data_IF_903649260707
#
_entry.id   IF_903649260707
#
_cell.length_a   1.000
_cell.length_b   1.000
_cell.length_c   1.000
_cell.angle_alpha   90.00
_cell.angle_beta   90.00
_cell.angle_gamma   90.00
#
_symmetry.space_group_name_H-M   'P 1'
#
loop_
_entity.id
_entity.type
_entity.pdbx_description
1 polymer ?
#
# COMPACT_ATOMS: atom_id res chain seq x y z
N UNK A 1 12.41 -65.09 10.36
CA UNK A 1 13.38 -66.01 10.67
C UNK A 1 14.49 -65.27 9.65
N UNK A 2 15.13 -64.05 10.64
CA UNK A 2 15.96 -63.82 11.12
C UNK A 2 17.41 -63.65 10.27
N UNK A 3 18.50 -62.57 10.72
CA UNK A 3 18.71 -61.61 11.58
C UNK A 3 19.42 -60.59 11.64
N UNK A 4 19.70 -59.76 12.53
CA UNK A 4 19.95 -58.45 12.52
C UNK A 4 21.61 -58.17 12.15
N UNK A 5 21.61 -56.79 12.18
CA UNK A 5 23.07 -56.43 12.57
C UNK A 5 22.96 -54.91 11.89
N UNK A 6 23.03 -53.64 12.71
CA UNK A 6 23.50 -53.44 14.02
C UNK A 6 25.65 -53.93 13.13
N UNK A 7 25.79 -52.47 12.79
CA UNK A 7 27.70 -51.94 12.90
C UNK A 7 27.10 -50.68 12.98
N UNK A 8 27.64 -49.71 14.22
CA UNK A 8 28.06 -48.71 14.94
C UNK A 8 29.52 -48.50 14.00
N UNK A 9 29.88 -47.56 13.49
CA UNK A 9 31.00 -47.07 12.94
C UNK A 9 31.29 -44.85 13.33
N UNK A 10 31.81 -45.50 14.76
CA UNK A 10 32.39 -44.14 15.62
C UNK A 10 33.85 -44.04 14.98
N UNK A 11 34.38 -42.78 14.41
CA UNK A 11 35.56 -42.54 14.48
C UNK A 11 35.29 -40.68 14.34
N UNK A 12 35.75 -40.49 15.65
CA UNK A 12 36.90 -39.54 16.34
C UNK A 12 37.77 -39.04 15.29
N UNK A 13 37.68 -37.53 15.14
CA UNK A 13 39.15 -37.08 15.03
C UNK A 13 38.61 -35.17 15.17
N UNK A 14 38.99 -34.97 16.23
CA UNK A 14 38.90 -33.55 16.68
C UNK A 14 40.31 -32.75 15.68
N UNK A 15 39.91 -31.18 15.70
CA UNK A 15 41.02 -30.14 15.66
C UNK A 15 40.98 -28.66 15.60
N UNK A 16 40.83 -27.58 16.52
CA UNK A 16 41.90 -26.57 16.50
C UNK A 16 40.03 -25.50 16.17
N UNK A 17 39.93 -24.67 17.50
CA UNK A 17 39.35 -23.22 17.39
C UNK A 17 40.59 -22.82 16.71
N UNK A 18 39.13 -21.25 15.85
CA UNK A 18 40.10 -19.91 15.80
C UNK A 18 38.70 -19.01 16.19
N UNK A 19 39.43 -18.10 17.38
CA UNK A 19 38.51 -16.97 17.93
C UNK A 19 38.84 -16.21 16.75
N UNK A 20 37.22 -15.17 16.12
CA UNK A 20 37.55 -13.95 15.75
C UNK A 20 36.52 -13.27 16.57
N UNK A 21 36.74 -12.77 17.65
CA UNK A 21 36.59 -11.56 17.97
C UNK A 21 37.35 -10.18 17.42
N UNK A 22 36.30 -9.34 16.31
CA UNK A 22 36.75 -8.12 15.91
C UNK A 22 35.55 -7.23 15.79
N UNK A 23 35.68 -6.67 17.07
CA UNK A 23 34.60 -5.67 17.36
C UNK A 23 35.21 -4.61 16.92
N UNK A 24 34.34 -3.55 15.84
CA UNK A 24 34.43 -2.39 15.68
C UNK A 24 33.12 -1.15 15.48
N UNK A 25 32.38 -0.97 16.47
CA UNK A 25 31.85 0.59 16.78
C UNK A 25 32.33 1.10 15.33
N UNK A 26 31.19 1.73 15.15
CA UNK A 26 30.60 2.99 14.56
C UNK A 26 29.36 3.32 14.06
N UNK A 27 28.71 4.10 14.95
CA UNK A 27 27.54 5.42 15.19
C UNK A 27 27.82 6.26 13.30
N UNK A 28 26.87 6.55 12.42
CA UNK A 28 25.79 7.10 13.18
C UNK A 28 25.13 7.57 11.98
N UNK A 29 23.84 7.45 11.60
CA UNK A 29 22.81 8.69 11.49
C UNK A 29 21.68 8.50 11.32
N UNK A 30 20.66 8.81 12.25
CA UNK A 30 19.40 8.98 12.61
C UNK A 30 19.15 9.79 11.56
N UNK A 31 18.11 9.94 10.40
CA UNK A 31 17.29 10.76 9.94
C UNK A 31 16.48 11.15 10.73
N UNK A 32 16.18 12.79 10.84
CA UNK A 32 15.00 13.77 11.96
C UNK A 32 13.91 13.85 10.92
N UNK A 33 12.68 13.14 12.21
CA UNK A 33 11.43 14.15 11.15
C UNK A 33 11.48 15.71 12.49
N UNK A 34 11.14 16.47 11.79
CA UNK A 34 10.36 17.42 12.19
C UNK A 34 9.91 18.63 11.30
N UNK A 35 8.92 19.13 12.03
CA UNK A 35 7.52 19.70 11.13
C UNK A 35 7.50 21.31 11.42
N UNK A 36 6.41 21.66 10.39
CA UNK A 36 6.26 23.25 10.42
C UNK A 36 7.39 23.95 10.28
N UNK A 37 6.58 25.27 10.16
CA UNK A 37 5.53 25.96 9.23
C UNK A 37 6.14 27.55 8.28
N UNK A 38 5.08 27.42 7.63
CA UNK A 38 4.81 29.32 6.68
C UNK A 38 5.49 29.84 6.47
N UNK A 39 5.35 30.50 4.99
CA UNK A 39 6.11 32.38 5.10
C UNK A 39 6.40 32.90 3.61
N UNK A 40 5.13 33.15 2.94
CA UNK A 40 5.71 34.49 1.94
C UNK A 40 5.99 33.63 0.41
N UNK A 41 4.80 33.85 -0.46
CA UNK A 41 4.77 34.99 -1.45
C UNK A 41 6.82 35.24 -1.90
N UNK A 42 6.63 35.00 -3.34
CA UNK A 42 7.21 36.02 -4.72
C UNK A 42 6.70 35.62 -5.94
N UNK A 43 5.69 36.61 -6.30
CA UNK A 43 5.47 36.83 -7.70
C UNK A 43 7.09 36.71 -8.55
N UNK A 44 7.61 35.74 -9.26
CA UNK A 44 8.38 35.95 -10.30
C UNK A 44 7.88 36.03 -12.04
N UNK A 45 7.49 36.47 -12.57
CA UNK A 45 7.06 36.43 -14.50
C UNK A 45 8.81 36.36 -14.83
N UNK A 46 9.23 35.21 -15.63
CA UNK A 46 9.89 35.90 -16.39
C UNK A 46 9.71 34.18 -17.21
N UNK A 47 9.32 35.55 -18.69
CA UNK A 47 9.74 35.05 -20.00
C UNK A 47 10.72 34.84 -20.69
N UNK A 48 10.78 33.94 -21.28
CA UNK A 48 12.41 33.34 -21.65
C UNK A 48 11.97 31.98 -22.49
N UNK A 49 11.88 32.51 -24.18
CA UNK A 49 12.21 32.08 -25.23
C UNK A 49 11.68 30.32 -25.59
N UNK A 50 11.12 30.45 -26.79
CA UNK A 50 10.80 29.35 -27.75
C UNK A 50 12.02 28.98 -28.65
N UNK A 51 12.57 27.40 -28.08
CA UNK A 51 13.52 26.84 -29.28
C UNK A 51 12.62 25.71 -30.24
N UNK A 52 12.18 26.33 -31.31
CA UNK A 52 11.92 25.61 -32.33
C UNK A 52 12.68 24.83 -32.98
N UNK A 53 12.47 23.77 -33.30
CA UNK A 53 13.04 22.49 -34.15
C UNK A 53 14.37 22.07 -34.46
N UNK A 54 14.68 21.17 -33.73
CA UNK A 54 15.36 19.74 -34.59
C UNK A 54 14.58 18.82 -34.68
N UNK A 55 13.64 18.24 -36.34
CA UNK A 55 13.79 16.83 -36.61
C UNK A 55 14.94 16.03 -36.97
N UNK A 56 15.03 15.13 -36.31
CA UNK A 56 15.78 13.78 -36.83
C UNK A 56 14.87 13.12 -37.08
N UNK A 57 15.02 12.82 -38.82
CA UNK A 57 13.88 12.08 -39.55
C UNK A 57 14.74 10.57 -38.96
N UNK A 58 14.30 9.77 -38.52
CA UNK A 58 14.38 8.33 -37.58
C UNK A 58 12.76 7.68 -38.39
N UNK A 59 13.31 6.60 -39.66
CA UNK A 59 12.25 5.99 -40.32
C UNK A 59 12.08 4.63 -39.53
N UNK A 60 11.48 4.99 -38.45
CA UNK A 60 10.79 3.82 -37.94
C UNK A 60 9.15 3.84 -37.60
N UNK A 61 8.72 2.95 -38.69
CA UNK A 61 7.53 2.61 -38.72
C UNK A 61 6.76 2.29 -37.91
N UNK A 62 6.31 3.17 -36.81
CA UNK A 62 5.19 2.36 -35.55
C UNK A 62 4.11 2.17 -35.87
N UNK A 63 4.33 1.54 -36.25
CA UNK A 63 3.26 -0.07 -36.93
C UNK A 63 2.06 0.53 -35.42
N UNK A 64 0.85 1.03 -36.33
CA UNK A 64 0.29 1.35 -35.30
C UNK A 64 -0.86 0.44 -34.55
N UNK A 65 -0.33 0.45 -33.44
CA UNK A 65 -1.36 -0.90 -32.76
C UNK A 65 -2.53 -0.80 -32.19
N UNK A 66 -3.35 -0.60 -33.13
CA UNK A 66 -4.71 -0.56 -33.34
C UNK A 66 -5.06 -1.14 -31.85
N UNK A 67 -5.32 -0.35 -30.74
CA UNK A 67 -6.03 -0.31 -29.47
C UNK A 67 -7.05 -1.02 -30.04
N UNK A 68 -7.49 -2.43 -29.52
CA UNK A 68 -8.51 -3.27 -30.21
C UNK A 68 -9.93 -2.28 -29.30
N UNK A 69 -10.64 -1.63 -30.09
CA UNK A 69 -11.68 -1.14 -30.01
C UNK A 69 -12.86 -2.14 -29.73
N UNK A 70 -13.01 -1.44 -28.40
CA UNK A 70 -14.40 -2.51 -27.31
C UNK A 70 -15.43 -1.69 -27.75
N UNK A 71 -16.78 -2.67 -28.08
CA UNK A 71 -17.83 -2.14 -28.33
C UNK A 71 -18.39 -1.68 -26.82
N UNK A 72 -18.33 -2.58 -26.16
CA UNK A 72 -19.16 -2.41 -24.47
C UNK A 72 -18.09 -3.62 -23.39
N UNK A 73 -17.99 -2.24 -22.45
CA UNK A 73 -16.81 -2.99 -21.24
C UNK A 73 -17.99 -4.37 -20.89
N UNK A 74 -17.24 -5.32 -20.28
CA UNK A 74 -18.14 -7.10 -19.64
C UNK A 74 -17.67 -6.62 -18.68
N UNK A 75 -18.20 -7.03 -17.24
CA UNK A 75 -18.00 -7.37 -16.12
C UNK A 75 -16.79 -7.53 -15.56
N UNK A 76 -16.13 -8.23 -16.13
CA UNK A 76 -14.50 -8.64 -16.01
C UNK A 76 -13.23 -7.44 -16.23
N UNK A 77 -13.59 -6.38 -17.14
CA UNK A 77 -12.93 -5.09 -17.63
C UNK A 77 -12.71 -4.50 -16.46
N UNK A 78 -11.75 -3.97 -16.72
CA UNK A 78 -11.21 -2.89 -15.56
C UNK A 78 -11.23 -1.23 -16.20
N UNK A 79 -12.18 -0.32 -15.93
CA UNK A 79 -12.38 0.75 -16.35
C UNK A 79 -11.29 1.98 -15.50
N UNK A 80 -10.89 2.43 -16.47
CA UNK A 80 -10.16 3.73 -16.07
C UNK A 80 -11.10 4.99 -16.00
N UNK A 81 -10.89 5.41 -15.16
CA UNK A 81 -11.47 6.28 -14.91
C UNK A 81 -12.08 7.38 -13.62
N UNK A 82 -12.81 8.15 -13.43
CA UNK A 82 -12.87 8.80 -11.95
C UNK A 82 -14.13 8.60 -11.56
N UNK A 83 -14.52 9.05 -10.42
CA UNK A 83 -16.05 9.11 -9.73
C UNK A 83 -16.69 7.93 -9.35
N UNK A 84 -17.80 7.70 -9.24
CA UNK A 84 -18.59 6.57 -8.80
C UNK A 84 -18.50 5.45 -9.68
N UNK A 85 -19.59 5.99 -10.65
CA UNK A 85 -19.70 4.65 -11.68
C UNK A 85 -18.72 3.91 -12.38
N UNK A 86 -17.34 4.16 -12.36
CA UNK A 86 -16.33 3.48 -12.52
C UNK A 86 -15.67 2.70 -11.67
N UNK A 87 -15.68 3.49 -10.37
CA UNK A 87 -15.43 2.60 -8.84
C UNK A 87 -16.33 1.55 -8.67
N UNK A 88 -17.86 1.29 -8.94
CA UNK A 88 -18.56 0.40 -8.79
C UNK A 88 -18.67 -0.91 -10.07
N UNK A 89 -17.62 -0.27 -10.65
CA UNK A 89 -17.92 -1.45 -12.22
C UNK A 89 -17.44 -2.88 -10.88
N UNK A 90 -18.14 -3.91 -11.55
CA UNK A 90 -17.91 -5.61 -10.83
C UNK A 90 -15.80 -5.66 -11.46
N UNK A 91 -15.75 -5.31 -12.32
CA UNK A 91 -13.76 -5.52 -12.39
C UNK A 91 -13.07 -4.69 -11.60
N UNK A 92 -13.97 -3.42 -11.40
CA UNK A 92 -12.94 -2.75 -10.31
C UNK A 92 -13.50 -3.07 -9.24
N UNK A 93 -14.11 -3.63 -8.61
CA UNK A 93 -14.56 -4.14 -7.37
C UNK A 93 -13.54 -5.29 -7.19
N UNK A 94 -13.34 -6.08 -8.06
CA UNK A 94 -12.79 -7.01 -8.23
C UNK A 94 -11.19 -6.94 -7.89
N UNK A 95 -10.89 -5.73 -8.70
CA UNK A 95 -9.40 -5.37 -8.80
C UNK A 95 -8.87 -4.73 -7.32
N UNK A 96 -9.92 -4.60 -6.28
CA UNK A 96 -10.00 -3.71 -4.92
C UNK A 96 -9.69 -5.00 -4.08
N UNK A 97 -10.48 -6.07 -4.53
CA UNK A 97 -10.59 -7.31 -3.28
C UNK A 97 -9.10 -7.75 -3.65
N UNK A 98 -8.19 -7.49 -4.88
CA UNK A 98 -7.12 -8.34 -5.37
C UNK A 98 -6.36 -7.92 -4.86
N UNK A 99 -6.11 -6.82 -4.70
CA UNK A 99 -5.40 -5.81 -3.82
C UNK A 99 -5.38 -6.09 -2.48
N UNK A 100 -6.44 -5.79 -2.05
CA UNK A 100 -5.91 -6.11 -0.64
C UNK A 100 -5.65 -7.65 -0.47
N UNK A 101 -6.26 -9.02 -1.21
CA UNK A 101 -5.55 -10.05 -0.79
C UNK A 101 -3.88 -10.35 -1.20
N UNK A 102 -3.43 -9.41 -2.00
CA UNK A 102 -1.89 -9.13 -2.17
C UNK A 102 -1.20 -8.13 -1.37
N UNK A 103 -2.23 -7.16 -0.75
CA UNK A 103 -1.54 -5.91 -0.37
C UNK A 103 -0.20 -6.53 0.92
N UNK A 104 -0.34 -7.56 1.45
CA UNK A 104 1.04 -7.91 2.05
C UNK A 104 1.69 -8.00 2.06
N UNK A 105 2.28 -9.01 0.68
CA UNK A 105 3.45 -9.67 0.06
C UNK A 105 3.73 -7.72 -0.79
N UNK A 106 3.11 -7.39 -1.47
CA UNK A 106 3.82 -5.75 -1.62
C UNK A 106 3.93 -4.79 -0.49
N UNK A 107 3.57 -4.65 0.71
CA UNK A 107 4.26 -4.10 1.69
C UNK A 107 5.50 -4.49 2.15
N UNK A 108 5.45 -5.48 2.44
CA UNK A 108 6.72 -6.34 2.58
C UNK A 108 7.80 -6.47 1.45
N UNK A 109 7.66 -6.23 0.45
CA UNK A 109 8.40 -6.54 -0.72
C UNK A 109 9.05 -4.91 -1.33
N UNK A 110 10.35 -5.02 -1.32
CA UNK A 110 11.32 -4.00 -1.86
C UNK A 110 11.07 -3.26 -3.02
N UNK A 111 11.58 -1.99 -3.12
CA UNK A 111 10.87 -1.64 -4.69
C UNK A 111 10.74 -1.81 -6.04
N UNK A 112 11.69 -3.21 -6.02
CA UNK A 112 11.46 -3.40 -7.58
C UNK A 112 10.75 -5.33 -7.11
N UNK A 113 10.60 -5.52 -5.61
CA UNK A 113 9.74 -6.37 -5.88
C UNK A 113 8.30 -6.01 -5.85
N UNK A 114 8.02 -5.03 -5.13
CA UNK A 114 6.56 -3.92 -5.61
C UNK A 114 6.00 -3.83 -7.15
N UNK A 115 6.76 -4.04 -8.06
CA UNK A 115 6.52 -3.50 -9.47
C UNK A 115 6.20 -5.65 -9.72
N UNK A 116 6.91 -6.36 -9.89
CA UNK A 116 6.39 -8.12 -9.70
C UNK A 116 5.08 -8.48 -9.51
N UNK A 117 4.85 -7.87 -7.73
CA UNK A 117 3.76 -7.86 -7.58
C UNK A 117 2.75 -7.34 -8.39
N UNK A 118 2.69 -5.78 -8.85
CA UNK A 118 1.52 -5.17 -9.51
C UNK A 118 1.51 -6.44 -10.70
N UNK A 119 2.77 -6.58 -11.61
CA UNK A 119 3.19 -7.89 -12.50
C UNK A 119 2.03 -8.58 -12.56
N UNK A 120 2.17 -9.24 -11.29
CA UNK A 120 1.30 -10.59 -11.25
C UNK A 120 -0.07 -10.58 -11.64
N UNK A 121 -0.58 -9.49 -10.63
CA UNK A 121 -2.05 -8.63 -10.67
C UNK A 121 -2.71 -8.47 -11.46
N UNK A 122 -1.56 -8.06 -12.83
CA UNK A 122 -2.05 -7.01 -14.03
C UNK A 122 -2.17 -8.51 -14.27
N UNK A 123 -1.34 -9.87 -14.63
CA UNK A 123 -1.56 -10.69 -15.13
C UNK A 123 -2.85 -12.01 -15.18
N UNK A 124 -3.02 -11.71 -13.82
CA UNK A 124 -4.13 -12.29 -13.38
C UNK A 124 -5.43 -12.08 -13.59
N UNK A 125 -5.54 -10.98 -14.01
CA UNK A 125 -6.97 -9.86 -14.36
C UNK A 125 -6.93 -10.54 -15.94
N UNK A 126 -5.85 -10.57 -16.81
CA UNK A 126 -5.54 -10.93 -17.84
C UNK A 126 -6.10 -12.39 -18.07
N UNK A 127 -5.69 -13.39 -16.96
CA UNK A 127 -5.83 -14.77 -17.07
C UNK A 127 -7.04 -15.18 -17.31
N UNK A 128 -8.15 -14.27 -16.12
CA UNK A 128 -9.69 -13.74 -16.32
C UNK A 128 -10.39 -13.40 -17.70
N UNK A 129 -9.71 -13.03 -18.46
CA UNK A 129 -10.39 -12.36 -19.73
C UNK A 129 -10.34 -11.26 -19.09
N UNK A 130 -10.19 -10.37 -18.48
CA UNK A 130 -10.36 -9.03 -18.00
C UNK A 130 -9.46 -8.01 -18.79
N UNK A 131 -9.94 -7.28 -19.42
CA UNK A 131 -8.51 -6.22 -19.90
C UNK A 131 -9.02 -4.70 -19.09
N UNK A 132 -7.88 -4.23 -19.61
CA UNK A 132 -7.87 -2.78 -18.53
C UNK A 132 -8.08 -1.50 -19.71
N UNK A 133 -9.75 -1.03 -19.44
CA UNK A 133 -10.22 -0.18 -20.56
C UNK A 133 -10.31 1.42 -19.97
N UNK A 134 -9.69 2.11 -21.15
CA UNK A 134 -9.84 3.50 -21.39
C UNK A 134 -10.86 4.47 -22.10
N UNK A 135 -12.16 5.01 -21.43
CA UNK A 135 -12.95 5.50 -22.00
C UNK A 135 -12.21 6.87 -23.03
N UNK A 136 -11.98 6.77 -24.58
CA UNK A 136 -11.99 7.50 -25.17
C UNK A 136 -12.86 8.95 -24.92
N UNK A 137 -12.54 10.48 -24.84
CA UNK A 137 -13.37 11.54 -24.18
C UNK A 137 -14.00 12.16 -25.75
N UNK A 138 -13.10 11.88 -26.87
CA UNK A 138 -13.66 12.63 -27.91
C UNK A 138 -14.87 11.52 -28.78
N UNK A 139 -14.37 10.20 -28.61
CA UNK A 139 -15.19 9.81 -29.50
C UNK A 139 -16.13 8.61 -28.80
N UNK A 140 -16.18 8.83 -27.46
CA UNK A 140 -16.96 8.17 -26.51
C UNK A 140 -16.39 6.53 -26.30
N UNK A 141 -15.60 5.99 -27.24
CA UNK A 141 -15.07 4.79 -27.45
C UNK A 141 -14.21 3.70 -26.42
N UNK A 142 -14.61 2.88 -25.93
CA UNK A 142 -13.23 2.40 -25.31
C UNK A 142 -12.28 1.60 -25.70
N UNK A 143 -11.24 1.97 -25.32
CA UNK A 143 -10.19 1.13 -25.85
C UNK A 143 -9.05 0.48 -24.60
N UNK A 144 -8.56 -0.86 -24.91
CA UNK A 144 -7.45 -1.68 -23.89
C UNK A 144 -6.51 -0.78 -24.31
N UNK A 145 -5.92 -0.64 -22.99
CA UNK A 145 -4.66 0.18 -22.42
C UNK A 145 -3.11 -0.71 -22.32
N UNK A 146 -2.48 -0.07 -22.54
CA UNK A 146 -1.26 -0.84 -22.96
C UNK A 146 -0.81 -1.46 -21.66
N UNK A 147 -0.21 -2.45 -21.62
CA UNK A 147 0.39 -3.03 -20.23
C UNK A 147 1.20 -2.71 -18.94
N UNK A 148 1.90 -1.35 -19.44
CA UNK A 148 2.16 -0.40 -18.33
C UNK A 148 1.18 0.55 -17.74
N UNK A 149 0.29 0.97 -18.64
CA UNK A 149 -0.96 1.70 -17.86
C UNK A 149 -1.72 0.96 -16.93
N UNK A 150 -1.78 -0.71 -17.35
CA UNK A 150 -2.31 -1.49 -16.49
C UNK A 150 -1.93 -1.79 -15.17
N UNK A 151 -0.72 -2.03 -15.18
CA UNK A 151 0.36 -2.07 -13.99
C UNK A 151 0.53 -0.89 -12.97
N UNK A 152 0.67 0.37 -13.44
CA UNK A 152 -0.04 1.64 -12.78
C UNK A 152 -1.29 1.84 -12.37
N UNK A 153 -1.93 1.36 -12.51
CA UNK A 153 -3.30 1.37 -12.09
C UNK A 153 -3.52 0.53 -10.96
N UNK A 154 -2.43 -0.76 -10.97
CA UNK A 154 -2.43 -1.69 -10.41
C UNK A 154 -1.91 -0.81 -9.23
N UNK A 155 -0.17 -0.31 -9.37
CA UNK A 155 0.02 0.51 -8.42
C UNK A 155 0.10 1.43 -7.86
N UNK A 156 -0.98 2.57 -8.37
CA UNK A 156 -1.76 3.26 -7.72
C UNK A 156 -2.99 2.70 -6.59
N UNK A 157 -3.66 1.32 -7.14
CA UNK A 157 -4.18 0.91 -6.12
C UNK A 157 -3.85 0.69 -4.80
N UNK A 158 -2.49 -0.06 -4.72
CA UNK A 158 -1.76 -0.46 -3.53
C UNK A 158 -1.53 0.83 -2.98
N UNK A 159 -0.94 1.74 -3.33
CA UNK A 159 -0.77 3.05 -2.43
C UNK A 159 -1.97 3.39 -2.01
N UNK A 160 -2.96 3.40 -2.45
CA UNK A 160 -4.21 3.86 -2.14
C UNK A 160 -4.89 3.11 -0.81
N UNK A 161 -4.65 1.93 -0.84
CA UNK A 161 -4.83 0.64 0.30
C UNK A 161 -3.94 0.75 1.58
N UNK A 162 -2.47 1.34 1.15
CA UNK A 162 -1.96 1.43 2.41
C UNK A 162 -1.92 2.83 2.79
N UNK A 163 -2.42 4.05 2.35
CA UNK A 163 -3.02 4.97 2.83
C UNK A 163 -4.01 5.34 3.44
N UNK A 164 -5.26 4.33 2.71
CA UNK A 164 -6.26 3.82 3.91
C UNK A 164 -5.97 2.73 4.69
N UNK A 165 -5.32 1.88 5.07
CA UNK A 165 -4.56 1.75 6.02
C UNK A 165 -4.31 2.60 7.57
N UNK A 166 -3.46 3.84 7.12
CA UNK A 166 -2.80 4.53 8.01
C UNK A 166 -3.85 5.61 8.10
N UNK A 167 -4.69 6.11 7.32
CA UNK A 167 -5.88 6.66 7.93
C UNK A 167 -6.91 6.05 8.87
N UNK A 168 -7.07 4.58 9.05
CA UNK A 168 -7.69 4.23 9.97
C UNK A 168 -7.31 4.01 11.10
N UNK A 169 -5.80 3.73 10.91
CA UNK A 169 -5.03 3.01 12.14
C UNK A 169 -5.29 4.53 13.06
N UNK A 170 -5.01 5.78 12.53
CA UNK A 170 -5.35 6.99 12.93
C UNK A 170 -6.54 7.34 13.27
N UNK A 171 -7.80 7.11 13.43
CA UNK A 171 -9.17 6.93 13.62
C UNK A 171 -9.38 5.87 14.67
N UNK A 172 -8.99 5.09 15.00
CA UNK A 172 -9.05 4.24 16.03
C UNK A 172 -7.87 4.56 17.16
N UNK A 173 -7.10 5.02 16.22
CA UNK A 173 -6.30 5.70 17.58
C UNK A 173 -7.07 6.98 18.41
N UNK A 174 -7.80 7.78 17.79
CA UNK A 174 -8.59 8.69 18.44
C UNK A 174 -9.56 8.71 19.31
N UNK A 175 -10.24 7.63 18.67
CA UNK A 175 -11.28 7.30 19.32
C UNK A 175 -11.06 6.54 20.78
N UNK A 176 -9.99 5.92 20.88
CA UNK A 176 -9.57 4.81 21.80
C UNK A 176 -9.23 6.17 23.23
N UNK A 177 -8.17 6.79 22.62
CA UNK A 177 -7.63 8.52 23.25
C UNK A 177 -9.28 8.91 24.26
N UNK A 178 -10.29 9.48 23.23
CA UNK A 178 -11.61 9.98 23.91
C UNK A 178 -12.38 9.35 24.81
N UNK A 179 -12.02 7.44 24.63
CA UNK A 179 -12.90 6.47 25.48
C UNK A 179 -11.64 6.43 26.67
N UNK A 180 -10.45 6.65 26.72
CA UNK A 180 -9.98 6.55 28.01
C UNK A 180 -10.35 8.33 28.65
N UNK A 181 -10.81 9.20 28.42
CA UNK A 181 -10.58 10.62 28.75
C UNK A 181 -11.85 10.55 29.20
N UNK A 182 -13.13 10.00 28.38
CA UNK A 182 -14.61 10.06 29.38
C UNK A 182 -14.51 8.96 30.96
N UNK A 183 -14.40 8.17 30.44
CA UNK A 183 -14.07 7.25 31.71
C UNK A 183 -13.54 7.95 32.72
N UNK A 184 -12.14 8.49 32.57
CA UNK A 184 -11.78 9.36 33.69
C UNK A 184 -12.57 10.20 34.11
N UNK A 185 -13.22 10.62 33.89
CA UNK A 185 -14.06 12.32 34.43
C UNK A 185 -15.32 11.43 34.99
N UNK A 186 -15.49 10.62 34.74
CA UNK A 186 -16.65 9.69 35.59
C UNK A 186 -16.25 9.36 37.11
N UNK A 187 -15.36 8.97 37.18
CA UNK A 187 -14.86 8.61 38.71
C UNK A 187 -14.61 9.81 39.63
N UNK A 188 -14.91 11.02 38.96
CA UNK A 188 -14.53 12.08 40.17
C UNK A 188 -15.60 12.36 40.32
N UNK A 189 -17.02 11.75 40.97
CA UNK A 189 -17.85 12.04 41.68
C UNK A 189 -17.45 11.74 43.12
N UNK A 190 -17.38 12.85 43.80
CA UNK A 190 -17.30 12.82 45.46
C UNK A 190 -18.06 11.83 45.65
N UNK A 191 -18.12 10.95 47.31
CA UNK A 191 -18.63 10.29 47.65
C UNK A 191 -19.45 11.59 48.36
N UNK A 192 -21.07 11.38 48.48
CA UNK A 192 -21.63 12.22 49.29
C UNK A 192 -21.73 11.52 51.15
N UNK A 193 -21.00 12.19 51.62
CA UNK A 193 -20.95 11.76 53.40
C UNK A 193 -22.43 12.16 53.66
N UNK A 194 -23.22 11.01 54.00
CA UNK A 194 -24.40 10.85 54.31
C UNK A 194 -24.21 11.70 55.99
N UNK A 195 -24.67 12.91 56.34
CA UNK A 195 -24.65 13.54 57.79
C UNK A 195 -26.14 13.31 58.29
N UNK A 196 -25.80 12.38 59.12
CA UNK A 196 -26.68 11.94 60.02
C UNK A 196 -25.83 12.04 61.58
N UNK A 197 -26.22 13.05 61.35
CA UNK A 197 -26.74 13.33 63.24
C UNK A 197 -28.23 12.55 63.94
N UNK A 198 -27.97 12.34 65.17
CA UNK A 198 -29.04 12.02 65.63
C UNK A 198 -28.79 10.35 66.02
N UNK A 199 -28.90 10.31 67.74
CA UNK A 199 -29.77 10.72 68.72
C UNK A 199 -29.96 9.32 69.55
N UNK A 200 -29.08 9.16 70.42
CA UNK A 200 -29.53 8.43 72.23
C UNK A 200 -30.68 7.02 72.02
N UNK A 201 -29.85 6.38 72.78
CA UNK A 201 -30.78 5.32 73.08
C UNK A 201 -30.08 4.55 74.07
N UNK A 202 -30.41 4.47 75.62
CA UNK A 202 -30.45 3.47 76.78
C UNK A 202 -28.94 2.99 77.16
N UNK A 203 -28.32 2.96 78.39
CA UNK A 203 -29.52 2.67 79.24
C UNK A 203 -28.99 3.11 80.62
#
# INVERSE_FOLDING_TARGET
>A
QDAAGFYDGDSSSSTSASKNDDKVDSESEASPRHAANHGQLRSGKRNGERHQSQATSGDDAAGEVRLSLVESPTKFDILMGRGRPYQDHEGNRFLKSLIATQYDEYDQSPRWGKLAVAEKVTQMIKNRSGRFLQKDKPTGRWAEVSWTRAREKVAHGFRKKREMDLVNARSRKRTTTRRRLTVRKSTSGKPKRDDRSGSVASV
#
